data_IF_289891837929
#
_entry.id   IF_289891837929
#
_cell.length_a   1.000
_cell.length_b   1.000
_cell.length_c   1.000
_cell.angle_alpha   90.00
_cell.angle_beta   90.00
_cell.angle_gamma   90.00
#
_symmetry.space_group_name_H-M   'P 1'
#
loop_
_entity.id
_entity.type
_entity.pdbx_description
1 polymer ?
#
# COMPACT_ATOMS: atom_id res chain seq x y z
N UNK A 1 -21.28 -7.52 21.95
CA UNK A 1 -20.76 -7.22 23.09
C UNK A 1 -20.15 -6.75 22.43
N UNK A 2 -19.84 -5.01 23.11
CA UNK A 2 -19.13 -3.66 22.58
C UNK A 2 -18.08 -3.64 23.19
N UNK A 3 -17.17 -2.75 22.72
CA UNK A 3 -15.98 -2.55 23.15
C UNK A 3 -16.05 -1.81 24.68
N UNK A 4 -15.53 -1.99 25.38
CA UNK A 4 -15.24 -1.60 27.06
C UNK A 4 -16.21 -2.60 27.91
N UNK A 5 -17.61 -3.49 27.28
CA UNK A 5 -18.35 -3.94 28.28
C UNK A 5 -17.04 -4.86 29.62
N UNK A 6 -17.47 -5.20 30.44
CA UNK A 6 -17.06 -6.13 31.54
C UNK A 6 -17.58 -7.34 31.02
N UNK A 7 -16.59 -8.33 30.87
CA UNK A 7 -16.90 -9.88 31.10
C UNK A 7 -16.39 -10.87 31.39
N UNK A 8 -16.70 -12.11 31.53
CA UNK A 8 -15.96 -13.22 32.55
C UNK A 8 -15.17 -13.98 31.28
N UNK A 9 -14.27 -14.12 31.55
CA UNK A 9 -13.47 -14.51 30.22
C UNK A 9 -12.97 -15.94 30.30
N UNK A 10 -13.30 -17.04 29.32
CA UNK A 10 -13.67 -18.29 29.58
C UNK A 10 -12.33 -18.57 29.45
N UNK A 11 -11.16 -17.97 28.98
CA UNK A 11 -9.98 -18.62 28.92
C UNK A 11 -9.12 -18.21 30.31
N UNK A 12 -9.31 -17.18 30.76
CA UNK A 12 -8.74 -16.76 32.30
C UNK A 12 -9.37 -16.82 33.25
N UNK A 13 -10.70 -17.12 33.31
CA UNK A 13 -11.50 -17.25 34.82
C UNK A 13 -11.26 -15.64 35.30
N UNK A 14 -11.02 -14.54 34.68
CA UNK A 14 -10.92 -12.98 35.59
C UNK A 14 -12.28 -12.38 34.99
N UNK A 15 -12.84 -11.42 35.69
CA UNK A 15 -13.78 -10.03 35.18
C UNK A 15 -12.57 -9.52 34.72
N UNK A 16 -12.43 -9.46 32.87
CA UNK A 16 -11.95 -8.28 31.90
C UNK A 16 -12.87 -7.60 31.40
N UNK A 17 -12.33 -6.58 30.70
CA UNK A 17 -12.89 -5.60 29.65
C UNK A 17 -12.41 -6.13 28.27
N UNK A 18 -13.71 -5.49 27.43
CA UNK A 18 -13.27 -5.95 25.99
C UNK A 18 -12.43 -4.80 25.80
N UNK A 19 -10.99 -4.90 24.93
CA UNK A 19 -10.02 -4.24 23.98
C UNK A 19 -10.32 -4.57 22.74
N UNK A 20 -11.04 -3.11 22.07
CA UNK A 20 -10.83 -3.08 20.62
C UNK A 20 -9.30 -2.55 19.84
N UNK A 21 -8.83 -3.72 19.22
CA UNK A 21 -7.75 -3.64 17.84
C UNK A 21 -8.28 -3.64 16.73
N UNK A 22 -7.70 -2.69 15.79
CA UNK A 22 -7.17 -2.96 14.54
C UNK A 22 -6.69 -3.90 13.87
N UNK A 23 -6.52 -4.57 12.60
CA UNK A 23 -5.84 -5.70 12.28
C UNK A 23 -5.15 -4.96 11.11
N UNK A 24 -4.10 -4.85 11.03
CA UNK A 24 -3.83 -3.86 9.79
C UNK A 24 -2.75 -4.72 8.96
N UNK A 25 -3.09 -5.10 7.75
CA UNK A 25 -1.83 -5.49 6.92
C UNK A 25 -1.04 -4.63 5.89
N UNK A 26 -0.32 -4.62 6.49
CA UNK A 26 0.59 -3.13 6.19
C UNK A 26 0.01 -1.69 6.41
N UNK A 27 -0.49 -1.44 5.25
CA UNK A 27 -1.38 0.00 5.82
C UNK A 27 -2.79 0.18 4.88
N UNK A 28 -2.95 -1.34 5.05
CA UNK A 28 -4.88 -1.65 4.75
C UNK A 28 -5.80 -2.03 6.45
N UNK A 29 -6.62 -1.07 6.64
CA UNK A 29 -7.56 -1.92 7.78
C UNK A 29 -7.86 -3.17 6.94
N UNK A 30 -7.69 -3.94 7.82
CA UNK A 30 -8.54 -5.65 7.35
C UNK A 30 -9.89 -5.61 8.12
N UNK A 31 -9.82 -4.71 9.07
CA UNK A 31 -10.96 -5.16 10.75
C UNK A 31 -10.50 -5.24 11.71
N UNK A 32 -11.61 -5.28 12.61
CA UNK A 32 -11.20 -4.96 14.10
C UNK A 32 -11.77 -6.12 14.85
N UNK A 33 -10.83 -6.30 15.67
CA UNK A 33 -11.18 -7.65 16.87
C UNK A 33 -11.44 -7.37 18.31
N UNK A 34 -12.25 -7.56 18.60
CA UNK A 34 -12.55 -7.93 20.48
C UNK A 34 -11.91 -8.81 20.70
N UNK A 35 -10.37 -8.40 21.61
CA UNK A 35 -9.60 -9.29 22.97
C UNK A 35 -9.60 -8.80 24.49
N UNK A 36 -9.52 -9.71 24.97
CA UNK A 36 -9.87 -9.69 26.78
C UNK A 36 -8.39 -8.79 27.07
N UNK A 37 -8.34 -7.95 27.66
CA UNK A 37 -7.32 -6.89 28.31
C UNK A 37 -6.65 -7.57 29.11
N UNK A 38 -7.35 -9.05 29.72
CA UNK A 38 -6.17 -9.67 30.33
C UNK A 38 -5.08 -10.34 30.42
N UNK A 39 -5.78 -11.41 28.94
CA UNK A 39 -5.30 -12.88 28.40
C UNK A 39 -5.03 -12.22 27.28
N UNK A 40 -5.73 -11.31 26.29
CA UNK A 40 -4.98 -11.27 25.16
C UNK A 40 -6.11 -11.89 23.79
N UNK A 41 -6.83 -13.10 24.86
CA UNK A 41 -7.62 -13.85 23.65
C UNK A 41 -8.51 -13.80 22.72
N UNK A 42 -8.68 -13.53 21.72
CA UNK A 42 -9.75 -13.13 20.54
C UNK A 42 -10.87 -13.62 21.12
N UNK A 43 -12.07 -13.14 21.15
CA UNK A 43 -13.62 -13.32 21.77
C UNK A 43 -14.66 -12.79 21.02
N UNK A 44 -14.37 -12.27 19.69
CA UNK A 44 -15.34 -12.54 18.84
C UNK A 44 -13.89 -11.28 17.67
N UNK A 45 -13.88 -12.29 16.43
CA UNK A 45 -14.19 -11.54 15.07
C UNK A 45 -15.06 -10.64 14.48
N UNK A 46 -15.05 -9.41 14.35
CA UNK A 46 -15.85 -8.40 13.42
C UNK A 46 -15.46 -8.56 12.29
N UNK A 47 -16.40 -9.33 11.91
CA UNK A 47 -16.88 -9.49 10.36
C UNK A 47 -16.39 -8.34 10.20
N UNK A 48 -15.06 -8.38 8.47
CA UNK A 48 -14.72 -7.08 8.05
C UNK A 48 -15.85 -6.14 7.88
N UNK A 49 -15.89 -5.13 7.86
CA UNK A 49 -17.31 -4.06 7.33
C UNK A 49 -16.75 -4.16 5.61
N UNK A 50 -17.48 -4.93 4.95
CA UNK A 50 -16.92 -5.55 3.63
C UNK A 50 -16.34 -3.96 2.93
N UNK A 51 -14.91 -3.94 2.94
CA UNK A 51 -14.28 -3.01 1.73
C UNK A 51 -15.31 -2.94 0.42
N UNK A 52 -16.84 -2.50 0.90
CA UNK A 52 -17.54 -2.16 -0.99
C UNK A 52 -16.58 -1.40 -1.86
N UNK A 53 -16.96 -2.28 -3.10
CA UNK A 53 -16.67 -1.62 -4.21
C UNK A 53 -15.33 0.06 -3.81
N UNK A 54 -14.05 -0.36 -4.02
CA UNK A 54 -13.53 1.22 -3.72
C UNK A 54 -14.16 2.01 -4.45
N UNK A 55 -14.95 2.73 -3.47
CA UNK A 55 -15.52 4.05 -3.92
C UNK A 55 -14.42 5.52 -4.35
N UNK A 56 -14.35 5.66 -5.38
CA UNK A 56 -13.11 6.61 -5.78
C UNK A 56 -13.04 7.25 -4.80
N UNK A 57 -11.70 7.80 -4.05
CA UNK A 57 -11.99 8.77 -3.03
C UNK A 57 -11.69 9.72 -3.07
N UNK A 58 -12.08 10.50 -4.33
CA UNK A 58 -12.17 11.46 -5.05
C UNK A 58 -13.54 12.34 -5.13
N UNK A 59 -14.83 11.28 -4.79
CA UNK A 59 -16.42 11.21 -5.06
C UNK A 59 -16.79 11.37 -4.06
N UNK A 60 -16.17 11.48 -2.63
CA UNK A 60 -16.58 11.81 -1.15
C UNK A 60 -16.85 13.14 -1.01
N UNK A 61 -17.79 13.30 -0.04
CA UNK A 61 -18.04 14.62 0.22
C UNK A 61 -17.10 15.20 1.33
N UNK A 62 -15.74 14.66 1.79
CA UNK A 62 -14.52 15.09 2.14
C UNK A 62 -14.00 15.62 1.20
N UNK A 63 -14.09 15.05 -0.06
CA UNK A 63 -12.71 15.93 -1.34
C UNK A 63 -13.84 16.70 -2.00
N UNK A 64 -15.19 16.81 -1.69
CA UNK A 64 -15.65 18.08 -2.20
C UNK A 64 -15.13 19.65 -1.11
N UNK A 65 -14.98 19.53 -0.09
CA UNK A 65 -14.49 20.09 1.17
C UNK A 65 -13.41 20.54 0.63
N UNK A 66 -12.45 19.75 0.39
CA UNK A 66 -10.64 20.30 0.00
C UNK A 66 -10.81 20.46 -1.58
N UNK A 67 -11.60 20.36 -2.37
CA UNK A 67 -12.02 21.45 -3.62
C UNK A 67 -12.47 22.80 -3.52
N UNK A 68 -13.09 22.87 -2.14
CA UNK A 68 -13.47 24.44 -1.70
C UNK A 68 -12.74 24.97 -1.50
N UNK A 69 -11.53 24.54 -0.59
CA UNK A 69 -10.37 25.00 0.14
C UNK A 69 -9.39 25.56 -1.18
N UNK A 70 -9.35 24.79 -2.08
CA UNK A 70 -8.07 25.37 -3.15
C UNK A 70 -8.70 25.78 -3.98
N UNK A 71 -9.56 26.44 -4.05
CA UNK A 71 -10.07 27.49 -4.95
C UNK A 71 -10.59 27.38 -6.00
N UNK A 72 -11.04 25.88 -6.25
CA UNK A 72 -12.05 25.64 -6.97
C UNK A 72 -12.11 25.48 -8.86
N UNK A 73 -11.40 24.30 -8.95
CA UNK A 73 -12.13 23.52 -10.18
C UNK A 73 -11.31 22.42 -10.16
N UNK A 74 -12.44 21.42 -11.04
CA UNK A 74 -11.93 19.86 -11.09
C UNK A 74 -10.73 19.54 -10.51
N UNK A 75 -10.65 18.39 -10.14
CA UNK A 75 -9.19 17.79 -10.23
C UNK A 75 -8.53 17.37 -11.79
N UNK A 76 -7.74 18.26 -12.08
CA UNK A 76 -7.31 18.02 -12.98
C UNK A 76 -6.71 16.77 -13.30
N UNK A 77 -6.86 16.54 -14.43
CA UNK A 77 -6.96 14.69 -14.73
C UNK A 77 -5.33 14.61 -15.04
N UNK A 78 -4.77 13.73 -14.00
CA UNK A 78 -3.30 13.65 -13.98
C UNK A 78 -2.60 14.03 -15.25
N UNK A 79 -1.99 15.19 -15.40
CA UNK A 79 -1.19 14.86 -16.82
C UNK A 79 -0.32 13.44 -16.93
N UNK A 80 -0.54 13.41 -18.87
CA UNK A 80 -0.14 11.95 -18.92
C UNK A 80 1.36 12.29 -19.64
N UNK A 81 2.03 11.95 -18.79
CA UNK A 81 3.62 12.73 -19.05
C UNK A 81 3.76 10.94 -20.05
N UNK A 82 4.16 11.47 -21.67
CA UNK A 82 4.47 10.65 -22.31
C UNK A 82 6.17 11.14 -22.70
N UNK A 83 6.88 10.36 -21.93
CA UNK A 83 8.05 9.84 -22.35
C UNK A 83 8.13 9.75 -23.86
N UNK A 84 9.33 10.44 -24.02
CA UNK A 84 9.75 10.80 -25.69
C UNK A 84 10.29 9.24 -26.00
N UNK A 85 11.01 9.01 -27.27
CA UNK A 85 11.49 7.60 -27.59
C UNK A 85 12.93 7.33 -27.05
N UNK A 86 13.72 8.51 -26.34
CA UNK A 86 15.31 8.68 -25.73
C UNK A 86 15.18 8.20 -24.07
N UNK A 87 13.94 9.13 -23.78
CA UNK A 87 13.66 9.17 -22.16
C UNK A 87 13.28 7.74 -21.52
N UNK A 88 13.60 7.14 -22.28
CA UNK A 88 13.30 5.16 -21.51
C UNK A 88 14.24 4.21 -21.94
N UNK A 89 15.27 4.81 -22.62
CA UNK A 89 16.56 3.59 -22.64
C UNK A 89 17.63 3.49 -21.62
N UNK A 90 16.59 3.15 -20.47
CA UNK A 90 17.61 2.98 -19.00
C UNK A 90 18.69 1.66 -19.02
N UNK A 91 19.20 1.66 -18.69
CA UNK A 91 19.60 0.18 -18.33
C UNK A 91 18.97 -0.85 -18.08
N UNK A 92 18.41 -0.45 -17.08
CA UNK A 92 17.27 -1.17 -15.83
C UNK A 92 16.50 -2.26 -16.94
N UNK A 93 15.75 -1.35 -18.44
CA UNK A 93 14.77 -1.49 -19.11
C UNK A 93 15.45 -2.66 -20.23
N UNK A 94 17.12 -2.41 -20.34
CA UNK A 94 17.98 -3.07 -21.21
C UNK A 94 17.90 -4.72 -20.95
N UNK A 95 17.62 -5.46 -21.98
CA UNK A 95 18.02 -7.07 -21.88
C UNK A 95 19.10 -7.57 -21.72
N UNK A 96 20.24 -6.67 -21.75
CA UNK A 96 21.73 -7.36 -21.53
C UNK A 96 21.97 -6.63 -19.97
N UNK A 97 20.73 -6.35 -19.33
CA UNK A 97 20.93 -6.28 -17.65
C UNK A 97 21.03 -7.72 -16.97
N UNK A 98 21.94 -7.95 -16.33
CA UNK A 98 22.22 -8.73 -14.90
C UNK A 98 21.77 -8.71 -13.86
N UNK A 99 20.81 -8.61 -13.50
CA UNK A 99 20.36 -8.30 -12.40
C UNK A 99 20.88 -9.47 -10.69
N UNK A 100 22.02 -8.38 -10.05
CA UNK A 100 22.59 -9.12 -9.13
C UNK A 100 22.16 -8.26 -7.43
N UNK A 101 22.02 -8.80 -6.17
CA UNK A 101 21.41 -8.05 -5.81
C UNK A 101 22.70 -7.35 -5.18
N UNK A 102 24.03 -7.38 -5.47
CA UNK A 102 24.99 -6.12 -4.72
C UNK A 102 25.63 -4.88 -6.02
N UNK A 103 25.53 -5.83 -7.27
CA UNK A 103 25.88 -5.07 -8.57
C UNK A 103 25.52 -5.30 -9.41
N UNK A 104 25.19 -4.54 -10.50
CA UNK A 104 24.70 -4.30 -11.99
C UNK A 104 25.37 -4.62 -13.46
N UNK A 105 25.45 -5.35 -14.00
CA UNK A 105 26.48 -5.15 -14.91
C UNK A 105 25.90 -5.62 -16.79
N UNK A 106 26.42 -5.04 -17.28
CA UNK A 106 25.90 -5.28 -18.18
C UNK A 106 26.94 -6.59 -19.08
N UNK A 107 25.79 -6.89 -19.43
CA UNK A 107 26.50 -8.34 -20.34
C UNK A 107 27.76 -8.24 -21.91
N UNK A 108 26.78 -7.51 -22.64
CA UNK A 108 27.20 -6.52 -23.74
C UNK A 108 28.78 -5.92 -23.48
N UNK A 109 28.90 -5.02 -22.41
CA UNK A 109 30.00 -4.28 -22.54
C UNK A 109 30.85 -5.20 -21.26
N UNK A 110 30.56 -5.71 -20.57
CA UNK A 110 31.13 -6.75 -19.67
C UNK A 110 31.34 -5.34 -18.53
N UNK A 111 30.88 -4.35 -18.28
CA UNK A 111 31.11 -3.50 -17.24
C UNK A 111 29.69 -3.71 -15.87
N UNK A 112 30.51 -2.89 -15.18
CA UNK A 112 29.35 -2.38 -13.84
C UNK A 112 28.59 -1.05 -14.27
N UNK A 113 27.25 -1.26 -13.88
CA UNK A 113 26.56 -0.53 -14.84
C UNK A 113 25.39 0.14 -13.53
N UNK A 114 24.97 2.01 -13.42
CA UNK A 114 23.20 1.73 -12.99
C UNK A 114 22.49 1.50 -13.70
N UNK A 115 21.16 1.04 -13.11
CA UNK A 115 20.12 0.90 -13.90
C UNK A 115 19.42 1.97 -14.53
N UNK A 116 20.29 3.36 -13.59
CA UNK A 116 19.37 4.66 -14.23
C UNK A 116 20.37 5.21 -15.49
N UNK A 117 21.61 4.72 -15.95
CA UNK A 117 22.37 4.99 -16.91
C UNK A 117 21.55 5.23 -18.40
N UNK A 118 21.57 5.71 -18.93
CA UNK A 118 21.42 5.84 -20.63
C UNK A 118 22.38 4.49 -21.21
N UNK A 119 21.80 4.15 -21.64
CA UNK A 119 22.52 2.59 -23.16
C UNK A 119 22.19 2.97 -24.33
N UNK A 120 23.57 3.89 -24.92
CA UNK A 120 23.94 4.11 -26.53
C UNK A 120 23.32 2.75 -27.44
N UNK A 121 22.89 1.75 -26.90
CA UNK A 121 22.48 0.05 -27.43
C UNK A 121 21.49 -0.64 -26.71
N UNK A 122 20.45 -0.01 -26.22
CA UNK A 122 19.35 -0.14 -25.70
C UNK A 122 18.56 -1.11 -26.66
N UNK A 123 18.74 -2.12 -25.91
CA UNK A 123 17.43 -3.23 -26.69
C UNK A 123 16.14 -3.68 -25.15
N UNK A 124 15.06 -3.32 -25.95
CA UNK A 124 13.81 -3.66 -24.88
C UNK A 124 14.02 -4.98 -24.42
N UNK A 125 13.69 -5.16 -23.07
CA UNK A 125 13.50 -6.59 -22.57
C UNK A 125 12.25 -6.67 -22.95
N UNK A 126 11.87 -7.92 -24.25
CA UNK A 126 10.65 -8.57 -24.61
C UNK A 126 10.02 -9.14 -23.24
#
# INVERSE_FOLDING_TARGET
>A
MKPGDEYNCPQCGKSSFLKKETIMDGWTRKGEVLKCAACGCLVCEFKPESSGPSADPLKSAAADRLKNLFGGEDFVQKPTLKAEGSETNFCKDCAFLIPHPFVFKCSKFNKTVNPMDDCPEFQKRG
#
